data_IF_701921730209
#
_entry.id   IF_701921730209
#
_cell.length_a   1.000
_cell.length_b   1.000
_cell.length_c   1.000
_cell.angle_alpha   90.00
_cell.angle_beta   90.00
_cell.angle_gamma   90.00
#
_symmetry.space_group_name_H-M   'P 1'
#
loop_
_entity.id
_entity.type
_entity.pdbx_description
1 polymer ?
#
# COMPACT_ATOMS: atom_id res chain seq x y z
N UNK A 1 -6.24 -19.45 -16.66
CA UNK A 1 -5.08 -18.12 -16.02
C UNK A 1 -5.98 -17.35 -15.01
N UNK A 2 -5.74 -16.91 -14.10
CA UNK A 2 -6.49 -16.44 -13.42
C UNK A 2 -6.80 -14.93 -13.57
N UNK A 3 -7.71 -14.37 -13.51
CA UNK A 3 -8.04 -13.43 -14.00
C UNK A 3 -6.89 -12.00 -12.72
N UNK A 4 -6.31 -11.32 -13.04
CA UNK A 4 -5.33 -10.12 -12.11
C UNK A 4 -6.50 -9.15 -11.80
N UNK A 5 -7.35 -9.06 -12.18
CA UNK A 5 -8.31 -8.25 -11.76
C UNK A 5 -9.03 -8.09 -10.79
N UNK A 6 -9.14 -9.97 -10.16
CA UNK A 6 -9.83 -10.22 -8.96
C UNK A 6 -9.62 -9.95 -7.46
N UNK A 7 -7.52 -9.66 -7.75
CA UNK A 7 -7.23 -9.86 -6.85
C UNK A 7 -6.79 -8.25 -6.37
N UNK A 8 -6.86 -7.63 -7.83
CA UNK A 8 -6.65 -5.77 -7.31
C UNK A 8 -8.21 -5.47 -6.68
N UNK A 9 -9.27 -5.75 -7.11
CA UNK A 9 -10.61 -5.93 -6.58
C UNK A 9 -10.46 -6.35 -4.85
N UNK A 10 -9.95 -7.10 -4.66
CA UNK A 10 -9.87 -7.59 -3.28
C UNK A 10 -9.24 -6.96 -2.56
N UNK A 11 -8.12 -6.35 -3.11
CA UNK A 11 -6.81 -5.44 -2.43
C UNK A 11 -7.82 -4.12 -1.97
N UNK A 12 -8.25 -3.72 -3.09
CA UNK A 12 -9.27 -1.95 -3.13
C UNK A 12 -10.22 -2.21 -1.85
N UNK A 13 -10.61 -3.63 -2.01
CA UNK A 13 -11.84 -3.89 -0.82
C UNK A 13 -11.23 -3.71 0.60
N UNK A 14 -10.38 -4.55 1.08
CA UNK A 14 -9.37 -4.41 1.86
C UNK A 14 -8.70 -3.23 2.53
N UNK A 15 -8.64 -2.05 1.25
CA UNK A 15 -7.88 -0.94 1.46
C UNK A 15 -9.04 -0.16 2.02
N UNK A 16 -10.03 -0.40 1.39
CA UNK A 16 -10.94 0.79 2.03
C UNK A 16 -11.39 0.74 2.85
N UNK A 17 -11.39 -0.71 4.01
CA UNK A 17 -11.81 -0.78 5.14
C UNK A 17 -10.86 -0.56 5.96
N UNK A 18 -9.30 -0.92 5.51
CA UNK A 18 -8.73 -1.40 6.82
C UNK A 18 -8.20 0.38 7.43
N UNK A 19 -8.28 1.76 6.68
CA UNK A 19 -8.35 2.29 7.18
C UNK A 19 -9.34 3.01 8.87
N UNK A 20 -10.51 2.32 8.44
CA UNK A 20 -11.73 2.65 9.84
C UNK A 20 -10.78 1.98 11.06
N UNK A 21 -10.32 0.62 10.82
CA UNK A 21 -9.68 -0.10 12.24
C UNK A 21 -8.57 0.60 12.29
N UNK A 22 -7.33 1.22 11.44
CA UNK A 22 -6.54 2.17 11.67
C UNK A 22 -6.73 3.53 12.66
N UNK A 23 -7.39 4.27 11.85
CA UNK A 23 -7.70 5.48 12.83
C UNK A 23 -8.40 4.79 14.42
N UNK A 24 -9.39 4.06 13.99
CA UNK A 24 -10.03 3.81 15.99
C UNK A 24 -8.85 3.01 16.44
N UNK A 25 -7.68 2.68 16.26
CA UNK A 25 -6.94 1.89 16.92
C UNK A 25 -5.58 3.13 17.20
N UNK A 26 -5.75 4.08 16.54
CA UNK A 26 -4.58 5.18 16.76
C UNK A 26 -5.48 6.24 17.68
N UNK A 27 -6.53 6.38 18.48
CA UNK A 27 -6.62 6.57 19.40
C UNK A 27 -6.26 7.08 20.52
N UNK A 28 -6.01 5.71 20.62
CA UNK A 28 -5.32 5.40 22.54
C UNK A 28 -3.88 5.36 22.25
N UNK A 29 -3.24 5.18 21.11
CA UNK A 29 -1.35 4.79 20.48
C UNK A 29 -0.81 6.08 19.71
N UNK A 30 0.10 5.80 19.93
CA UNK A 30 1.26 6.84 18.93
C UNK A 30 1.35 5.95 17.23
N UNK A 31 0.86 6.83 16.30
CA UNK A 31 1.50 5.90 15.04
C UNK A 31 2.76 4.96 14.91
N UNK A 32 3.96 5.53 15.33
CA UNK A 32 5.06 4.59 15.38
C UNK A 32 4.60 3.19 15.84
N UNK A 33 4.03 3.07 17.39
CA UNK A 33 3.98 2.11 17.95
C UNK A 33 2.81 1.33 17.40
N UNK A 34 1.51 1.82 16.80
CA UNK A 34 0.60 1.02 16.53
C UNK A 34 1.39 0.40 15.06
N UNK A 35 1.96 0.94 14.56
CA UNK A 35 2.67 0.30 13.27
C UNK A 35 3.65 -0.65 13.53
N UNK A 36 4.41 -0.72 14.84
CA UNK A 36 5.54 -1.78 15.61
C UNK A 36 4.21 -2.76 16.25
N UNK A 37 3.32 -2.73 16.33
CA UNK A 37 2.23 -3.90 17.01
C UNK A 37 1.64 -4.35 15.47
N UNK A 38 1.27 -3.54 15.07
CA UNK A 38 1.18 -4.60 13.17
C UNK A 38 1.74 -4.86 12.72
N UNK A 39 3.10 -4.46 12.74
CA UNK A 39 4.12 -5.52 11.86
C UNK A 39 4.55 -6.83 12.31
N UNK A 40 4.19 -7.05 13.70
CA UNK A 40 4.97 -7.83 14.71
C UNK A 40 3.90 -8.91 14.21
N UNK A 41 2.67 -8.63 14.97
CA UNK A 41 1.07 -9.61 14.50
C UNK A 41 1.63 -9.87 13.07
N UNK A 42 1.57 -9.03 12.13
CA UNK A 42 1.62 -9.86 10.77
C UNK A 42 2.54 -10.51 10.40
N UNK A 43 3.90 -10.28 10.98
CA UNK A 43 5.26 -11.26 10.48
C UNK A 43 4.64 -12.64 11.27
N UNK A 44 4.25 -12.44 12.46
CA UNK A 44 4.31 -13.69 13.04
C UNK A 44 2.82 -14.52 11.97
N UNK A 45 1.73 -14.20 11.99
CA UNK A 45 1.13 -13.99 10.89
C UNK A 45 1.60 -15.21 9.44
N UNK A 46 2.39 -14.18 9.10
CA UNK A 46 3.10 -14.65 7.70
C UNK A 46 3.96 -15.85 7.97
N UNK A 47 5.19 -15.96 9.14
CA UNK A 47 5.91 -16.79 9.56
C UNK A 47 5.27 -17.87 9.33
N UNK A 48 4.25 -17.95 10.24
CA UNK A 48 3.39 -19.03 10.77
C UNK A 48 2.43 -19.70 9.28
N UNK A 49 1.96 -18.58 8.37
CA UNK A 49 2.13 -19.43 6.82
C UNK A 49 2.37 -19.71 6.30
N UNK A 50 3.63 -19.25 6.39
CA UNK A 50 4.89 -19.84 5.70
C UNK A 50 5.04 -21.44 5.82
N UNK A 51 5.11 -21.62 7.51
CA UNK A 51 5.60 -23.19 7.78
C UNK A 51 4.59 -24.21 7.89
N UNK A 52 2.88 -23.72 7.37
CA UNK A 52 1.78 -24.34 7.46
C UNK A 52 1.88 -24.68 5.85
N UNK A 53 2.23 -23.61 4.42
CA UNK A 53 2.22 -23.77 3.58
C UNK A 53 2.39 -25.19 2.74
N UNK A 54 3.32 -25.98 3.47
CA UNK A 54 3.95 -26.85 2.86
C UNK A 54 5.05 -26.72 1.52
N UNK A 55 4.92 -25.25 1.16
CA UNK A 55 5.21 -24.58 -0.08
C UNK A 55 6.73 -23.50 0.46
N UNK A 56 7.04 -24.27 1.55
CA UNK A 56 8.26 -23.05 1.83
C UNK A 56 9.62 -22.68 0.70
N UNK A 57 8.97 -21.32 0.16
CA UNK A 57 9.85 -21.07 -0.69
C UNK A 57 11.41 -20.42 0.05
N UNK A 58 12.37 -21.97 -0.19
CA UNK A 58 13.65 -21.56 0.57
C UNK A 58 13.86 -20.14 0.18
N UNK A 59 13.93 -19.17 1.30
CA UNK A 59 14.13 -17.95 1.54
C UNK A 59 15.65 -17.32 0.23
N UNK A 60 16.66 -18.53 1.15
CA UNK A 60 17.82 -18.42 0.74
C UNK A 60 18.31 -18.63 -1.05
N UNK A 61 17.21 -19.19 -1.30
CA UNK A 61 17.26 -19.46 -2.83
C UNK A 61 17.09 -18.20 -3.51
N UNK A 62 16.30 -17.32 -3.21
CA UNK A 62 15.35 -15.45 -3.43
C UNK A 62 16.92 -15.08 -3.73
N UNK A 63 17.31 -14.95 -5.33
CA UNK A 63 18.79 -14.07 -5.48
C UNK A 63 18.44 -13.00 -4.62
N UNK A 64 19.96 -11.88 -4.58
CA UNK A 64 19.89 -10.90 -3.46
C UNK A 64 20.08 -9.82 -4.07
N UNK A 65 19.25 -9.83 -5.16
CA UNK A 65 18.71 -8.72 -6.34
C UNK A 65 17.51 -8.25 -5.79
N UNK A 66 16.38 -9.52 -5.56
CA UNK A 66 15.32 -9.50 -5.21
C UNK A 66 14.99 -9.19 -4.17
N UNK A 67 15.87 -9.74 -3.01
CA UNK A 67 15.75 -9.44 -1.24
C UNK A 67 16.18 -7.49 -1.47
N UNK A 68 17.03 -7.07 -1.79
CA UNK A 68 17.38 -5.39 -2.37
C UNK A 68 16.42 -4.78 -2.48
N UNK A 69 15.32 -5.05 -4.09
CA UNK A 69 13.99 -4.47 -4.54
C UNK A 69 12.86 -4.86 -3.45
N UNK A 70 12.84 -6.04 -2.75
CA UNK A 70 11.65 -6.21 -1.70
C UNK A 70 12.15 -5.53 -0.41
N UNK A 71 13.11 -5.18 0.13
CA UNK A 71 13.25 -4.38 1.02
C UNK A 71 12.96 -2.82 0.76
N UNK A 72 13.77 -2.36 -0.42
CA UNK A 72 13.22 -1.01 -0.86
C UNK A 72 11.66 -0.84 -1.27
N UNK A 73 10.73 -1.95 -1.65
CA UNK A 73 9.08 -2.12 -1.34
C UNK A 73 9.20 -1.79 -0.03
N UNK A 74 9.64 -2.37 0.70
CA UNK A 74 8.67 -2.44 1.71
C UNK A 74 9.12 -1.53 2.74
N UNK A 75 10.29 -0.65 2.23
CA UNK A 75 10.76 0.73 3.36
C UNK A 75 9.91 1.55 2.73
N UNK A 76 9.71 1.93 1.56
CA UNK A 76 8.75 2.64 0.68
C UNK A 76 7.17 2.83 1.42
N UNK A 77 6.32 1.73 0.94
CA UNK A 77 5.21 1.12 1.53
C UNK A 77 5.24 1.22 2.94
N UNK A 78 5.84 0.16 3.42
CA UNK A 78 5.71 0.07 5.36
C UNK A 78 6.39 1.21 6.11
N UNK A 79 7.29 1.49 5.80
CA UNK A 79 8.46 2.27 6.70
C UNK A 79 7.69 4.01 6.77
N UNK A 80 7.89 4.07 5.72
CA UNK A 80 7.63 5.53 5.19
C UNK A 80 6.30 5.96 4.96
N UNK A 81 6.07 4.88 4.01
CA UNK A 81 4.73 5.50 3.50
C UNK A 81 3.22 5.28 4.93
N UNK A 82 2.98 3.98 4.88
CA UNK A 82 2.08 3.78 6.02
C UNK A 82 2.66 4.61 7.20
N UNK A 83 3.90 4.81 7.96
CA UNK A 83 4.04 5.67 9.10
C UNK A 83 3.27 6.99 9.18
N UNK A 84 3.70 7.64 7.54
CA UNK A 84 3.14 8.78 7.56
C UNK A 84 1.54 9.07 7.35
N UNK A 85 1.31 7.80 6.68
CA UNK A 85 -0.10 7.74 6.64
C UNK A 85 -0.68 7.60 8.14
N UNK A 86 -0.40 6.65 8.77
CA UNK A 86 -1.10 6.60 10.11
C UNK A 86 -1.22 7.97 10.92
N UNK A 87 0.29 8.55 10.73
CA UNK A 87 0.14 10.22 11.18
C UNK A 87 -0.78 11.21 10.84
N UNK A 88 -1.04 10.88 9.48
CA UNK A 88 -2.03 12.24 8.38
C UNK A 88 -3.58 11.55 9.11
N UNK A 89 -3.89 10.12 9.08
CA UNK A 89 -4.77 9.73 9.41
C UNK A 89 -5.22 9.97 11.27
N UNK A 90 -4.02 10.03 12.15
CA UNK A 90 -4.43 10.55 13.34
C UNK A 90 -4.48 11.70 13.68
N UNK A 91 -3.75 12.81 12.54
CA UNK A 91 -4.12 14.10 12.16
C UNK A 91 -5.88 14.57 12.03
N UNK A 92 -6.40 13.88 10.91
CA UNK A 92 -7.50 14.20 10.00
C UNK A 92 -8.20 12.86 9.94
N UNK A 93 -9.42 12.86 9.36
CA UNK A 93 -10.50 12.11 8.98
C UNK A 93 -10.56 10.38 7.90
N UNK A 94 -10.72 9.75 8.10
CA UNK A 94 -10.34 8.76 7.10
C UNK A 94 -11.09 8.59 5.76
N UNK A 95 -11.76 9.61 5.89
CA UNK A 95 -12.70 10.12 4.48
C UNK A 95 -12.02 11.32 3.86
N UNK A 96 -11.03 11.59 4.61
CA UNK A 96 -10.49 13.27 3.75
C UNK A 96 -8.87 12.55 3.49
N UNK A 97 -8.07 11.89 4.16
CA UNK A 97 -6.91 11.68 3.92
C UNK A 97 -7.30 10.53 2.81
N UNK A 98 -7.78 9.27 2.85
CA UNK A 98 -8.05 8.16 2.02
C UNK A 98 -8.20 8.30 0.40
N UNK A 99 -8.63 9.52 0.12
CA UNK A 99 -8.83 10.16 -0.99
C UNK A 99 -7.55 10.63 -2.00
N UNK A 100 -6.69 11.28 -0.44
CA UNK A 100 -5.87 11.97 -1.26
C UNK A 100 -4.07 10.93 -1.33
N UNK A 101 -4.41 9.63 -0.56
CA UNK A 101 -3.68 9.01 -0.97
C UNK A 101 -4.07 8.20 -2.10
N UNK A 102 -5.29 7.91 -2.37
CA UNK A 102 -5.52 7.33 -3.84
C UNK A 102 -5.14 8.06 -5.13
N UNK A 103 -4.51 9.18 -4.87
CA UNK A 103 -3.87 9.54 -6.02
C UNK A 103 -2.50 9.43 -6.31
N UNK A 104 -1.57 8.28 -5.28
CA UNK A 104 -0.39 7.19 -5.40
C UNK A 104 -0.24 6.61 -7.32
N UNK A 105 -1.17 6.12 -7.70
CA UNK A 105 -1.29 5.68 -9.11
C UNK A 105 -0.55 6.45 -10.17
N UNK A 106 -0.32 8.09 -9.93
CA UNK A 106 0.08 8.89 -10.53
C UNK A 106 1.57 8.90 -10.56
N UNK A 107 1.96 8.58 -8.86
CA UNK A 107 3.29 8.68 -8.90
C UNK A 107 3.75 7.34 -10.24
N UNK A 108 2.83 6.06 -9.74
CA UNK A 108 3.13 4.89 -10.02
C UNK A 108 3.37 5.09 -11.83
N UNK A 109 2.11 5.80 -12.50
CA UNK A 109 2.20 5.80 -13.95
C UNK A 109 3.64 6.81 -14.13
N UNK A 110 3.94 7.99 -13.60
CA UNK A 110 5.29 8.84 -14.11
C UNK A 110 6.35 7.74 -14.30
N UNK A 111 6.09 7.10 -12.54
CA UNK A 111 7.48 6.58 -12.64
C UNK A 111 7.76 5.21 -13.23
N UNK A 112 6.96 4.70 -13.92
CA UNK A 112 6.96 3.37 -14.64
C UNK A 112 7.14 3.98 -16.11
N UNK A 113 7.13 4.85 -16.38
CA UNK A 113 7.23 5.71 -17.68
C UNK A 113 9.10 5.62 -17.45
N UNK A 114 9.26 6.41 -16.60
CA UNK A 114 10.75 6.86 -16.49
C UNK A 114 11.56 6.09 -15.81
N UNK A 115 11.67 4.97 -14.69
CA UNK A 115 12.29 3.83 -14.52
C UNK A 115 12.16 2.28 -15.07
N UNK A 116 10.73 2.06 -15.28
CA UNK A 116 10.51 1.11 -16.12
C UNK A 116 10.41 0.71 -17.36
N UNK A 117 10.55 2.12 -18.08
CA UNK A 117 10.27 2.43 -19.60
C UNK A 117 9.05 2.33 -20.01
N UNK A 118 8.22 1.80 -19.41
CA UNK A 118 6.64 1.86 -19.92
C UNK A 118 6.37 2.74 -20.83
N UNK A 119 5.91 2.24 -22.25
CA UNK A 119 5.19 3.38 -22.69
C UNK A 119 4.04 4.50 -22.37
N UNK A 120 4.14 5.73 -22.56
CA UNK A 120 3.67 6.27 -22.35
C UNK A 120 1.85 6.34 -22.82
N UNK A 121 1.17 6.54 -22.35
CA UNK A 121 -0.60 6.36 -22.20
C UNK A 121 -1.36 7.44 -22.36
N UNK A 122 -1.45 8.19 -22.93
CA UNK A 122 -3.02 9.31 -23.35
C UNK A 122 -3.66 9.01 -22.07
N UNK A 123 -4.29 7.51 -22.59
CA UNK A 123 -5.48 7.27 -21.66
C UNK A 123 -5.15 7.37 -19.84
N UNK A 124 -4.09 6.68 -19.79
CA UNK A 124 -3.54 6.03 -18.55
C UNK A 124 -3.56 7.87 -17.99
N UNK A 125 -2.95 8.42 -18.52
CA UNK A 125 -3.18 10.26 -17.84
C UNK A 125 -4.22 10.65 -17.75
N UNK A 126 -4.82 10.59 -18.40
CA UNK A 126 -6.10 10.88 -18.61
C UNK A 126 -6.90 10.48 -17.57
N UNK A 127 -7.00 9.36 -17.30
CA UNK A 127 -7.68 8.05 -16.16
C UNK A 127 -7.23 9.25 -14.93
N UNK A 128 -5.93 9.15 -14.49
CA UNK A 128 -5.13 9.21 -13.25
C UNK A 128 -5.59 10.65 -12.99
N UNK A 129 -5.81 11.93 -14.11
CA UNK A 129 -6.10 13.29 -14.02
C UNK A 129 -7.49 13.76 -13.28
N UNK A 130 -8.35 12.64 -14.18
CA UNK A 130 -9.92 12.50 -13.44
C UNK A 130 -10.21 12.14 -12.23
N UNK A 131 -8.93 10.60 -11.65
CA UNK A 131 -9.21 10.70 -10.38
C UNK A 131 -8.51 11.55 -9.33
N UNK A 132 -8.04 12.22 -9.53
CA UNK A 132 -7.54 13.94 -8.80
C UNK A 132 -8.57 14.52 -8.92
N UNK A 133 -8.85 14.85 -9.52
CA UNK A 133 -10.64 15.87 -10.18
C UNK A 133 -11.13 15.25 -9.28
N UNK A 134 -11.44 13.82 -9.15
CA UNK A 134 -12.33 13.52 -8.18
C UNK A 134 -11.92 13.34 -6.63
N UNK A 135 -10.91 13.22 -6.36
CA UNK A 135 -10.38 13.56 -4.81
C UNK A 135 -10.87 14.63 -4.38
N UNK A 136 -9.98 15.43 -5.35
CA UNK A 136 -10.06 17.11 -4.81
C UNK A 136 -11.82 17.39 -4.96
N UNK A 137 -12.96 16.93 -5.36
CA UNK A 137 -14.15 17.39 -4.81
C UNK A 137 -14.28 16.66 -3.65
N UNK A 138 -14.02 15.06 -3.21
CA UNK A 138 -14.30 14.72 -2.03
C UNK A 138 -13.61 15.04 -0.93
N UNK A 139 -12.48 16.11 -1.31
CA UNK A 139 -11.65 16.89 0.01
C UNK A 139 -12.47 17.89 0.71
N UNK A 140 -13.16 18.49 -0.24
CA UNK A 140 -14.19 19.63 -0.14
C UNK A 140 -15.45 19.52 1.01
#
# INVERSE_FOLDING_TARGET
MVNPFIFAVITMLCWGIAPLFGKAGLTNADPAIAMVIRSIIITVILLAWLLFSGNTPNLLTVEPKTWGLIAAEGIFASLLGHLAYFYALKLGTASTITPITSAAPMVTVLLAVILLGERFSWHKLLGAVLVVIGIALIKR
#
